data_IF_158351441523
#
_entry.id   IF_158351441523
#
_cell.length_a   1.000
_cell.length_b   1.000
_cell.length_c   1.000
_cell.angle_alpha   90.00
_cell.angle_beta   90.00
_cell.angle_gamma   90.00
#
_symmetry.space_group_name_H-M   'P 1'
#
loop_
_entity.id
_entity.type
_entity.pdbx_description
1 polymer ?
#
# COMPACT_ATOMS: atom_id res chain seq x y z
N UNK A 1 1.86 12.42 18.86
CA UNK A 1 1.41 11.97 18.06
C UNK A 1 0.28 13.24 16.86
N UNK A 2 -0.48 13.64 17.70
CA UNK A 2 -1.35 14.85 16.88
C UNK A 2 -1.06 15.86 15.89
N UNK A 3 -0.01 15.64 15.46
CA UNK A 3 0.36 16.37 14.06
C UNK A 3 0.16 15.51 12.81
N UNK A 4 0.94 14.21 12.57
CA UNK A 4 1.07 13.91 11.90
C UNK A 4 -0.28 13.17 10.96
N UNK A 5 -1.04 12.53 11.66
CA UNK A 5 -2.89 12.94 10.75
C UNK A 5 -2.86 14.23 9.87
N UNK A 6 -2.42 15.19 10.46
CA UNK A 6 -2.88 16.66 9.71
C UNK A 6 -1.73 16.81 8.33
N UNK A 7 -0.86 16.46 8.38
CA UNK A 7 0.64 16.18 7.60
C UNK A 7 0.44 14.98 6.41
N UNK A 8 -0.27 14.25 6.72
CA UNK A 8 -0.73 13.06 6.06
C UNK A 8 -1.50 13.31 5.01
N UNK A 9 -2.78 14.39 5.68
CA UNK A 9 -4.02 14.83 5.03
C UNK A 9 -3.07 15.32 4.01
N UNK A 10 -2.58 17.06 4.45
CA UNK A 10 -2.10 17.74 3.12
C UNK A 10 -1.10 17.02 1.96
N UNK A 11 -0.79 16.02 2.74
CA UNK A 11 0.26 15.49 1.45
C UNK A 11 -0.57 14.76 0.44
N UNK A 12 -1.75 14.11 0.78
CA UNK A 12 -2.76 13.56 0.53
C UNK A 12 -3.20 14.39 -0.54
N UNK A 13 -4.00 15.68 0.15
CA UNK A 13 -4.72 16.42 -0.78
C UNK A 13 -3.80 17.57 -1.65
N UNK A 14 -2.18 17.82 -1.58
CA UNK A 14 -1.45 18.33 -2.97
C UNK A 14 -1.31 17.69 -3.67
N UNK A 15 -1.40 16.13 -3.49
CA UNK A 15 -1.26 14.99 -4.86
C UNK A 15 -1.54 14.28 -5.23
N UNK A 16 -3.26 14.47 -4.88
CA UNK A 16 -4.61 13.76 -5.15
C UNK A 16 -4.62 14.35 -6.73
N UNK A 17 -5.47 13.32 -7.37
CA UNK A 17 -5.95 13.74 -8.18
C UNK A 17 -6.80 14.99 -8.55
N UNK A 18 -7.11 15.74 -9.45
CA UNK A 18 -7.57 16.59 -9.29
C UNK A 18 -9.54 16.63 -8.97
N UNK A 19 -9.89 15.62 -9.12
CA UNK A 19 -11.27 15.31 -9.13
C UNK A 19 -11.62 14.85 -7.58
N UNK A 20 -10.76 14.27 -7.06
CA UNK A 20 -11.21 13.95 -5.65
C UNK A 20 -11.21 15.37 -4.80
N UNK A 21 -12.27 14.90 -3.49
CA UNK A 21 -12.14 15.82 -2.73
C UNK A 21 -11.04 16.20 -1.51
N UNK A 22 -10.78 17.07 -1.06
CA UNK A 22 -9.93 17.35 -0.07
C UNK A 22 -11.01 16.72 1.19
N UNK A 23 -9.51 15.94 1.81
CA UNK A 23 -10.00 14.82 3.09
C UNK A 23 -9.25 15.07 4.00
N UNK A 24 -9.99 15.41 5.38
CA UNK A 24 -9.29 14.81 6.32
C UNK A 24 -9.14 13.59 7.12
N UNK A 25 -7.74 13.38 7.78
CA UNK A 25 -7.80 12.02 8.43
C UNK A 25 -7.80 12.37 10.36
N UNK A 26 -8.81 11.22 10.50
CA UNK A 26 -9.06 11.13 11.80
C UNK A 26 -8.14 9.99 12.78
N UNK A 27 -7.94 10.15 14.17
CA UNK A 27 -6.79 9.23 14.35
C UNK A 27 -7.53 7.88 14.10
N UNK A 28 -8.77 7.82 14.32
CA UNK A 28 -9.61 6.61 14.18
C UNK A 28 -8.61 5.73 12.82
N UNK A 29 -8.95 6.35 11.80
CA UNK A 29 -8.41 5.88 10.45
C UNK A 29 -6.88 5.72 10.73
N UNK A 30 -6.09 6.29 11.06
CA UNK A 30 -4.90 5.81 11.34
C UNK A 30 -4.36 4.68 11.97
N UNK A 31 -5.38 4.72 13.41
CA UNK A 31 -5.49 3.31 14.15
C UNK A 31 -5.65 2.08 13.13
N UNK A 32 -7.04 2.13 12.91
CA UNK A 32 -7.26 1.37 12.02
C UNK A 32 -6.83 0.69 10.95
N UNK A 33 -5.26 1.38 10.20
CA UNK A 33 -4.47 1.19 9.26
C UNK A 33 -3.46 0.64 9.90
N UNK A 34 -2.81 1.20 11.23
CA UNK A 34 -1.98 -0.02 11.61
C UNK A 34 -2.17 -1.14 12.34
N UNK A 35 -3.42 -1.36 12.36
CA UNK A 35 -3.87 -2.83 12.88
C UNK A 35 -3.70 -3.87 11.60
N UNK A 36 -3.83 -3.30 10.66
CA UNK A 36 -4.01 -4.39 9.15
C UNK A 36 -2.35 -4.72 9.12
N UNK A 37 -2.66 -5.76 8.85
CA UNK A 37 -1.74 -7.03 7.98
C UNK A 37 -1.41 -7.68 7.07
N UNK A 38 -0.76 -7.81 6.66
CA UNK A 38 -0.83 -8.21 5.30
C UNK A 38 0.23 -7.47 4.07
N UNK A 39 0.54 -7.57 3.02
CA UNK A 39 1.62 -6.91 2.33
C UNK A 39 0.78 -5.99 1.38
N UNK A 40 -0.55 -6.50 1.00
CA UNK A 40 -1.44 -5.19 0.29
C UNK A 40 -2.48 -4.58 1.18
N UNK A 41 -2.18 -5.03 2.47
CA UNK A 41 -3.15 -4.92 3.42
C UNK A 41 -3.41 -3.48 3.83
N UNK A 42 -4.29 -2.23 3.26
CA UNK A 42 -4.64 -1.06 3.72
C UNK A 42 -3.75 -0.56 2.47
N UNK A 43 -3.43 -0.87 1.41
CA UNK A 43 -2.97 -0.06 0.04
C UNK A 43 -4.19 1.43 -0.43
N UNK A 44 -5.08 0.67 0.06
CA UNK A 44 -6.59 1.38 -0.52
C UNK A 44 -6.84 3.13 0.47
N UNK A 45 -6.02 2.63 1.59
CA UNK A 45 -6.26 3.44 2.49
C UNK A 45 -6.01 4.95 2.58
N UNK A 46 -6.51 5.86 2.41
CA UNK A 46 -6.05 7.49 2.57
C UNK A 46 -4.91 7.78 3.05
N UNK A 47 -4.35 6.74 3.97
CA UNK A 47 -3.52 7.17 5.07
C UNK A 47 -2.35 6.43 4.52
N UNK A 48 -2.29 5.33 3.67
CA UNK A 48 -1.24 5.13 2.90
C UNK A 48 -0.84 5.37 2.09
N UNK A 49 -1.63 6.23 1.23
CA UNK A 49 -0.94 6.92 -0.30
C UNK A 49 -0.14 8.37 0.24
N UNK A 50 -1.14 9.06 1.42
CA UNK A 50 -0.51 9.99 1.97
C UNK A 50 0.98 10.08 3.06
N UNK A 51 0.98 8.85 3.38
CA UNK A 51 1.96 8.53 4.14
C UNK A 51 3.74 8.40 2.97
N UNK A 52 3.04 7.44 2.36
CA UNK A 52 3.89 7.45 1.40
C UNK A 52 4.95 7.95 0.68
N UNK A 53 4.01 9.16 0.21
CA UNK A 53 4.39 10.43 -0.62
C UNK A 53 5.20 11.68 1.03
N UNK A 54 4.71 11.34 2.20
CA UNK A 54 5.93 12.13 2.81
C UNK A 54 6.93 11.55 3.27
N UNK A 55 6.88 9.90 3.52
CA UNK A 55 8.48 9.26 3.57
C UNK A 55 9.14 9.85 2.21
N UNK A 56 8.96 9.93 0.99
CA UNK A 56 9.30 9.71 0.06
C UNK A 56 9.85 11.34 -0.70
N UNK A 57 8.97 12.39 0.36
CA UNK A 57 9.84 13.74 -0.04
C UNK A 57 10.72 13.50 1.02
N UNK A 58 10.59 13.09 2.43
CA UNK A 58 11.12 13.03 3.33
C UNK A 58 12.86 12.42 3.18
N UNK A 59 12.71 11.58 2.36
CA UNK A 59 13.78 10.74 1.60
C UNK A 59 14.52 11.32 0.81
N UNK A 60 14.09 11.99 -0.11
CA UNK A 60 14.74 13.20 -1.42
C UNK A 60 15.27 14.39 -0.29
N UNK A 61 14.35 14.84 0.33
CA UNK A 61 15.49 16.30 1.43
C UNK A 61 16.58 15.58 2.15
N UNK A 62 16.91 14.63 2.69
CA UNK A 62 17.56 13.90 3.41
C UNK A 62 18.56 13.17 2.08
N UNK A 63 18.35 13.21 0.79
CA UNK A 63 19.44 12.35 -0.47
C UNK A 63 19.26 11.14 0.38
N UNK A 64 18.41 10.77 0.83
CA UNK A 64 19.19 8.77 1.19
C UNK A 64 18.46 8.14 0.19
N UNK A 65 19.61 7.30 -0.39
CA UNK A 65 18.75 5.88 -1.21
C UNK A 65 17.87 5.66 -1.41
N UNK A 66 17.19 4.50 -2.11
CA UNK A 66 15.87 3.56 -2.01
C UNK A 66 16.63 2.52 -1.57
N UNK A 67 15.41 1.84 -0.57
CA UNK A 67 15.96 0.75 0.21
C UNK A 67 15.40 0.11 -0.55
N UNK A 68 16.64 -1.50 -0.11
CA UNK A 68 16.37 -2.93 -1.27
C UNK A 68 14.73 -3.37 -1.02
N UNK A 69 14.19 -3.10 -0.09
CA UNK A 69 12.35 -3.25 -0.19
C UNK A 69 11.74 -2.90 -1.29
N UNK A 70 12.00 -1.42 -0.99
CA UNK A 70 11.50 0.00 -2.14
C UNK A 70 11.42 -0.63 -3.63
N UNK A 71 12.77 -0.83 -3.96
CA UNK A 71 13.45 -1.63 -5.34
C UNK A 71 13.10 -2.97 -5.86
N UNK A 72 12.86 -3.59 -5.02
CA UNK A 72 12.25 -5.26 -5.23
C UNK A 72 10.15 -4.88 -5.84
N UNK A 73 10.01 -4.07 -4.35
CA UNK A 73 8.23 -3.36 -4.72
C UNK A 73 8.46 -2.97 -5.95
N UNK A 74 9.06 -1.95 -6.59
CA UNK A 74 8.84 -1.51 -7.66
C UNK A 74 9.29 -2.40 -9.17
N UNK A 75 9.83 -3.18 -8.85
CA UNK A 75 10.22 -4.60 -10.19
C UNK A 75 9.23 -5.24 -10.18
N UNK A 76 8.66 -5.69 -9.30
CA UNK A 76 7.24 -6.53 -9.06
C UNK A 76 5.76 -5.91 -9.38
N UNK A 77 5.63 -4.66 -8.95
CA UNK A 77 4.64 -4.01 -9.32
C UNK A 77 4.75 -2.98 -10.40
N UNK A 78 6.03 -2.78 -10.99
CA UNK A 78 6.04 -1.70 -11.89
C UNK A 78 5.54 -0.22 -11.83
N UNK A 79 6.08 0.47 -12.60
CA UNK A 79 5.34 1.55 -12.97
C UNK A 79 4.31 1.97 -12.12
N UNK A 80 3.29 1.03 -12.38
CA UNK A 80 1.85 1.49 -11.46
C UNK A 80 1.59 1.63 -10.07
N UNK A 81 2.65 0.50 -9.49
CA UNK A 81 2.66 0.51 -8.43
C UNK A 81 1.04 -0.70 -7.55
N UNK A 82 1.20 0.05 -6.69
CA UNK A 82 0.08 -1.08 -6.04
C UNK A 82 -1.78 -0.41 -6.32
N UNK A 83 -2.53 -1.09 -6.30
CA UNK A 83 -3.97 -0.75 -6.54
C UNK A 83 -3.98 -0.42 -5.61
N UNK A 84 -4.46 1.50 -6.08
CA UNK A 84 -4.89 2.22 -4.53
C UNK A 84 -6.57 2.11 -4.22
N UNK A 85 -7.18 1.07 -5.63
CA UNK A 85 -8.90 1.66 -5.84
C UNK A 85 -9.09 0.35 -5.37
N UNK A 86 -9.11 -0.35 -5.33
CA UNK A 86 -8.92 -1.89 -5.40
C UNK A 86 -7.95 -2.75 -4.61
N UNK A 87 -8.34 -3.22 -3.54
CA UNK A 87 -7.24 -4.32 -2.59
C UNK A 87 -7.47 -5.45 -3.24
N UNK A 88 -6.36 -6.25 -3.12
CA UNK A 88 -6.41 -7.76 -3.43
C UNK A 88 -7.38 -8.39 -2.33
N UNK A 89 -7.79 -8.40 -1.74
CA UNK A 89 -9.16 -8.59 -0.63
C UNK A 89 -10.18 -9.45 -1.19
N UNK A 90 -10.25 -8.22 -2.54
CA UNK A 90 -11.71 -8.29 -3.06
C UNK A 90 -11.44 -9.00 -4.51
N UNK A 91 -10.38 -9.84 -4.49
CA UNK A 91 -9.99 -10.43 -5.73
C UNK A 91 -10.27 -11.83 -5.18
N UNK A 92 -11.09 -12.81 -6.35
CA UNK A 92 -11.26 -14.51 -6.32
C UNK A 92 -10.21 -15.17 -7.26
N UNK A 93 -9.65 -16.23 -6.79
CA UNK A 93 -9.01 -16.83 -7.26
C UNK A 93 -9.48 -18.39 -7.53
N UNK A 94 -9.85 -18.51 -8.76
CA UNK A 94 -10.17 -20.15 -8.82
C UNK A 94 -8.55 -21.32 -8.42
N UNK A 95 -9.19 -22.12 -7.42
CA UNK A 95 -8.05 -22.95 -7.29
C UNK A 95 -8.87 -24.46 -7.49
N UNK A 96 -8.05 -25.70 -8.29
CA UNK A 96 -8.57 -26.84 -8.80
C UNK A 96 -8.07 -27.65 -7.88
N UNK A 97 -8.63 -29.21 -7.47
CA UNK A 97 -8.40 -30.35 -6.67
C UNK A 97 -7.01 -29.98 -6.30
N UNK A 98 -6.26 -30.55 -5.43
CA UNK A 98 -4.88 -29.96 -5.28
C UNK A 98 -4.08 -29.16 -5.16
N UNK A 99 -4.56 -28.01 -5.74
CA UNK A 99 -3.98 -26.86 -5.52
C UNK A 99 -3.76 -25.83 -4.29
N UNK A 100 -2.81 -25.63 -3.68
CA UNK A 100 -3.04 -24.40 -2.46
C UNK A 100 -2.75 -23.23 -3.21
N UNK A 101 -3.76 -21.97 -2.77
CA UNK A 101 -3.65 -20.29 -3.36
C UNK A 101 -2.47 -20.16 -1.86
N UNK A 102 -1.57 -19.27 -2.46
CA UNK A 102 -0.80 -18.65 -1.22
C UNK A 102 -0.40 -17.21 -1.83
N UNK A 103 -0.04 -15.93 -1.25
CA UNK A 103 0.19 -14.65 -1.53
C UNK A 103 1.66 -14.27 -1.20
N UNK A 104 2.51 -13.70 -1.53
CA UNK A 104 3.70 -13.60 -1.34
C UNK A 104 4.36 -12.08 -0.49
N UNK A 105 5.03 -12.22 -0.37
CA UNK A 105 5.80 -10.80 0.70
C UNK A 105 5.57 -9.40 0.10
N UNK A 106 5.11 -9.73 -1.09
CA UNK A 106 5.10 -8.34 -1.60
C UNK A 106 3.44 -8.09 -2.55
N UNK A 107 2.54 -9.35 -2.06
CA UNK A 107 0.80 -9.09 -2.93
C UNK A 107 0.76 -9.85 -3.60
N UNK A 108 1.70 -10.44 -4.68
CA UNK A 108 1.53 -11.52 -5.50
C UNK A 108 0.54 -12.43 -5.05
N UNK A 109 -0.34 -13.04 -5.42
CA UNK A 109 -1.22 -14.35 -5.12
C UNK A 109 -0.89 -15.20 -6.41
N UNK A 110 -0.44 -16.39 -5.49
CA UNK A 110 -0.31 -17.81 -6.70
C UNK A 110 -0.86 -19.01 -5.68
N UNK A 111 -0.79 -19.96 -7.32
CA UNK A 111 -1.08 -21.29 -7.14
C UNK A 111 0.06 -21.78 -6.82
N UNK A 112 0.31 -22.44 -5.55
CA UNK A 112 1.40 -23.60 -5.85
C UNK A 112 0.47 -25.31 -5.98
N UNK A 113 1.32 -26.35 -6.77
CA UNK A 113 0.58 -27.69 -6.50
C UNK A 113 1.70 -28.02 -5.71
N UNK A 114 1.54 -28.41 -4.74
CA UNK A 114 2.65 -29.82 -4.31
C UNK A 114 2.47 -30.85 -4.95
N UNK A 115 3.84 -31.91 -5.67
CA UNK A 115 3.98 -32.25 -6.07
C UNK A 115 4.02 -33.40 -4.71
N UNK A 116 3.19 -34.76 -4.86
CA UNK A 116 3.18 -35.65 -3.70
C UNK A 116 4.66 -36.16 -3.57
#
# INVERSE_FOLDING_TARGET
MAGFGKTIAEMYNKHKQPEDKDISIQYKQIKDFLEKSGPTSGCTSKVFYGSYVYFEKLRIKHNKPKSNKRLEMEKKHGKKGLNIERDASRQYMNVGPGETPYIDGYGGASISRRPW
#
